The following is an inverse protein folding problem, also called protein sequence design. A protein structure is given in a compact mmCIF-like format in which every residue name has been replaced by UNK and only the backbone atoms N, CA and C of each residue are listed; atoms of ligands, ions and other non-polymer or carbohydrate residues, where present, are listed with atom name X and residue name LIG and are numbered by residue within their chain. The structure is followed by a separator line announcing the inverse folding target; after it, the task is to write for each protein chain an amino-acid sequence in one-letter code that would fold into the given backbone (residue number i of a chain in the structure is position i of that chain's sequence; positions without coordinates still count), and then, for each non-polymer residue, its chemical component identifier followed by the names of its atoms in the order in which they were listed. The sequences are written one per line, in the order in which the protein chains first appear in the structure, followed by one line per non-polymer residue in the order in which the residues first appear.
data_IF_992150806554
#
_entry.id   IF_992150806554
#
_cell.length_a   1.000
_cell.length_b   1.000
_cell.length_c   1.000
_cell.angle_alpha   90.00
_cell.angle_beta   90.00
_cell.angle_gamma   90.00
#
_symmetry.space_group_name_H-M   'P 1'
#
loop_
_entity.id
_entity.type
_entity.pdbx_description
1 polymer ?
#
# COMPACT_ATOMS: atom_id res chain seq x y z
N UNK A 1 10.57 -21.50 5.65
CA UNK A 1 9.54 -21.89 5.52
C UNK A 1 9.47 -20.97 4.05
N UNK A 2 9.35 -19.91 3.84
CA UNK A 2 9.14 -18.85 2.35
C UNK A 2 10.35 -19.70 1.47
N UNK A 3 11.81 -20.00 2.22
CA UNK A 3 12.57 -20.32 1.18
C UNK A 3 12.86 -21.46 0.41
N UNK A 4 11.67 -22.48 0.99
CA UNK A 4 11.01 -23.92 0.76
C UNK A 4 9.82 -23.94 0.07
N UNK A 5 9.07 -22.98 0.41
CA UNK A 5 8.20 -22.96 -0.52
C UNK A 5 7.85 -22.37 -1.90
N UNK A 6 8.89 -20.76 -1.82
CA UNK A 6 8.91 -20.28 -2.57
C UNK A 6 7.53 -18.92 -2.61
N UNK A 7 6.70 -19.34 -1.86
CA UNK A 7 5.33 -18.62 -1.47
C UNK A 7 5.07 -17.38 -0.20
N UNK A 8 4.70 -17.04 0.67
CA UNK A 8 4.08 -16.69 1.62
C UNK A 8 4.22 -17.39 2.71
N UNK A 9 4.38 -17.24 3.71
CA UNK A 9 3.75 -17.95 5.22
C UNK A 9 2.87 -17.56 5.64
N UNK A 10 1.51 -16.58 5.17
CA UNK A 10 0.45 -16.26 5.13
C UNK A 10 0.03 -15.11 4.60
N UNK A 11 -1.15 -14.77 3.92
CA UNK A 11 -1.26 -13.43 3.28
C UNK A 11 -3.23 -13.08 3.07
N UNK A 12 -3.38 -11.81 3.96
CA UNK A 12 -4.93 -11.24 4.37
C UNK A 12 -5.15 -11.74 2.62
N UNK A 13 -6.67 -12.28 2.38
CA UNK A 13 -7.37 -12.18 1.58
C UNK A 13 -8.73 -11.16 1.65
N UNK A 14 -9.06 -10.93 2.77
CA UNK A 14 -10.79 -9.99 2.62
C UNK A 14 -9.92 -9.20 3.41
N UNK A 15 -9.00 -8.55 3.96
CA UNK A 15 -9.12 -7.34 4.58
C UNK A 15 -7.79 -6.14 4.02
N UNK A 16 -8.76 -5.03 3.91
CA UNK A 16 -8.37 -3.88 2.74
C UNK A 16 -6.80 -3.42 4.10
N UNK A 17 -5.52 -3.05 4.05
CA UNK A 17 -4.52 -2.85 4.99
C UNK A 17 -4.82 -1.26 4.71
N UNK A 18 -4.75 -0.92 5.85
CA UNK A 18 -4.64 0.69 6.66
C UNK A 18 -3.95 1.01 7.24
N UNK A 19 -4.17 2.42 8.15
CA UNK A 19 -2.95 2.32 9.02
C UNK A 19 -3.21 1.99 10.32
N UNK A 20 -4.12 1.58 10.45
CA UNK A 20 -5.42 0.68 11.85
C UNK A 20 -5.79 -0.20 11.31
N UNK A 21 -6.23 -0.79 10.45
CA UNK A 21 -7.30 -1.98 9.82
C UNK A 21 -6.73 -3.32 10.62
N UNK A 22 -5.44 -3.71 11.42
CA UNK A 22 -4.81 -4.76 12.14
C UNK A 22 -4.78 -4.54 13.26
N UNK A 23 -5.31 -5.61 14.07
CA UNK A 23 -5.08 -5.58 15.54
C UNK A 23 -3.08 -5.72 15.88
N UNK A 24 -3.06 -5.58 17.08
CA UNK A 24 -1.67 -6.03 17.57
C UNK A 24 -1.19 -7.20 17.07
N UNK A 25 -0.37 -7.75 16.23
CA UNK A 25 0.44 -9.03 16.35
C UNK A 25 1.64 -8.58 17.31
N UNK A 26 2.20 -10.04 17.66
CA UNK A 26 3.46 -10.12 17.87
C UNK A 26 4.33 -11.51 18.22
N UNK A 27 5.33 -11.66 17.81
CA UNK A 27 6.23 -12.78 17.88
C UNK A 27 6.13 -13.81 19.30
N UNK A 28 6.54 -12.88 20.18
CA UNK A 28 6.52 -13.17 21.57
C UNK A 28 6.34 -12.29 22.43
N UNK A 29 5.45 -11.72 22.92
CA UNK A 29 4.66 -10.43 23.21
C UNK A 29 5.70 -10.09 24.87
N UNK A 30 5.78 -11.06 25.61
CA UNK A 30 6.62 -11.07 27.09
C UNK A 30 8.11 -10.82 26.82
N UNK A 31 8.73 -11.09 25.62
CA UNK A 31 9.96 -10.95 25.08
C UNK A 31 10.72 -9.46 24.07
N UNK A 32 9.40 -9.07 24.22
CA UNK A 32 9.40 -8.16 22.84
C UNK A 32 9.64 -6.20 23.81
N UNK A 33 11.16 -5.91 23.23
CA UNK A 33 11.16 -4.83 24.29
C UNK A 33 10.98 -3.68 22.79
N UNK A 34 10.63 -4.18 21.89
CA UNK A 34 10.34 -3.09 20.50
C UNK A 34 9.21 -3.94 19.90
N UNK A 35 7.79 -3.33 19.78
CA UNK A 35 6.65 -3.80 19.29
C UNK A 35 6.34 -3.58 18.32
N UNK A 36 5.77 -3.96 16.77
CA UNK A 36 5.01 -3.88 16.04
C UNK A 36 5.11 -4.51 14.15
N UNK A 37 4.12 -5.14 14.22
CA UNK A 37 3.87 -6.15 13.05
C UNK A 37 3.02 -5.21 12.08
N UNK A 38 3.07 -5.86 10.38
CA UNK A 38 2.27 -5.30 9.74
C UNK A 38 1.01 -5.47 9.14
N UNK A 39 0.68 -6.95 9.67
CA UNK A 39 -0.47 -7.56 10.16
C UNK A 39 -0.87 -7.98 11.73
N UNK A 40 -1.72 -8.54 11.66
CA UNK A 40 -2.09 -9.62 13.26
C UNK A 40 -0.98 -10.29 13.64
N UNK A 41 -0.36 -11.16 12.75
CA UNK A 41 1.03 -12.30 12.80
C UNK A 41 2.13 -12.06 12.21
N UNK A 42 3.07 -12.52 12.30
CA UNK A 42 4.49 -12.61 11.67
C UNK A 42 4.44 -13.22 10.48
N UNK A 43 4.82 -12.52 9.73
CA UNK A 43 5.56 -12.73 8.26
C UNK A 43 3.87 -13.39 6.89
N UNK A 44 3.17 -12.42 7.80
CA UNK A 44 1.83 -12.17 7.39
C UNK A 44 1.75 -11.71 6.49
N UNK A 45 1.65 -11.10 5.08
CA UNK A 45 0.88 -10.38 4.50
C UNK A 45 -0.05 -9.69 4.21
N UNK A 46 0.01 -8.06 4.04
CA UNK A 46 -0.97 -7.95 3.81
C UNK A 46 -1.85 -7.69 2.20
N UNK A 47 -3.12 -7.24 1.85
CA UNK A 47 -3.54 -6.39 0.92
C UNK A 47 -3.10 -5.17 1.05
N UNK A 48 -2.66 -4.62 0.03
CA UNK A 48 -2.88 -3.30 -0.06
C UNK A 48 -2.95 -2.96 -1.72
N UNK A 49 -4.91 -2.61 -1.98
CA UNK A 49 -5.41 -3.00 -2.81
C UNK A 49 -5.29 -1.23 -3.65
N UNK A 50 -5.10 -0.08 -2.90
CA UNK A 50 -5.16 1.14 -3.65
C UNK A 50 -4.29 1.17 -5.14
N UNK A 51 -3.24 0.22 -4.73
CA UNK A 51 -2.31 0.03 -6.07
C UNK A 51 -2.61 -0.24 -7.37
N UNK A 52 -3.35 -1.55 -6.77
CA UNK A 52 -4.31 -2.00 -8.15
C UNK A 52 -4.90 -3.94 -8.08
N UNK A 53 -6.52 -3.58 -8.36
CA UNK A 53 -7.19 -4.87 -7.74
C UNK A 53 -6.61 -6.58 -8.31
N UNK A 54 -6.48 -6.09 -9.58
CA UNK A 54 -5.62 -7.38 -10.57
C UNK A 54 -4.51 -7.98 -10.26
N UNK A 55 -3.34 -7.03 -9.19
CA UNK A 55 -2.21 -8.05 -8.60
C UNK A 55 -2.85 -8.46 -7.53
N UNK A 56 -3.39 -8.68 -7.15
CA UNK A 56 -4.02 -8.98 -5.58
C UNK A 56 -4.52 -10.45 -5.97
N UNK A 57 -5.51 -9.87 -6.76
CA UNK A 57 -6.43 -11.21 -7.72
C UNK A 57 -5.40 -12.28 -8.23
N UNK A 58 -4.29 -11.92 -8.93
CA UNK A 58 -3.31 -12.53 -9.25
C UNK A 58 -2.50 -13.22 -8.64
N UNK A 59 -2.43 -13.06 -7.28
CA UNK A 59 -1.32 -13.06 -6.28
C UNK A 59 -2.44 -14.31 -5.45
N UNK A 60 -3.01 -13.61 -5.31
CA UNK A 60 -4.57 -14.78 -4.73
C UNK A 60 -4.16 -16.34 -5.51
N UNK A 61 -4.27 -15.93 -6.72
CA UNK A 61 -4.51 -17.48 -7.66
C UNK A 61 -2.99 -17.74 -7.50
N UNK A 62 -2.56 -17.53 -7.63
CA UNK A 62 -0.91 -18.36 -8.05
C UNK A 62 -0.16 -18.51 -6.37
N UNK A 63 -0.90 -18.22 -5.38
CA UNK A 63 -0.71 -19.20 -4.25
C UNK A 63 -2.32 -19.57 -3.88
N UNK A 64 -2.89 -20.21 -4.83
CA UNK A 64 -4.02 -21.30 -4.21
C UNK A 64 -4.92 -20.64 -2.95
N UNK A 65 -5.63 -19.03 -3.11
CA UNK A 65 -5.79 -18.85 -2.19
C UNK A 65 -7.13 -17.81 -3.15
N UNK A 66 -8.18 -17.38 -2.55
CA UNK A 66 -9.51 -16.84 -3.03
C UNK A 66 -9.53 -15.06 -2.21
N UNK A 67 -9.67 -14.58 -4.01
CA UNK A 67 -9.52 -13.17 -2.91
C UNK A 67 -11.18 -12.99 -2.86
N UNK A 68 -11.33 -11.89 -1.72
CA UNK A 68 -12.65 -11.94 -1.07
C UNK A 68 -13.31 -10.80 -2.22
N UNK A 69 -15.06 -11.34 -2.74
CA UNK A 69 -15.35 -10.59 -3.68
C UNK A 69 -16.40 -9.22 -3.81
N UNK A 70 -16.32 -8.94 -1.73
CA UNK A 70 -16.15 -7.66 -1.43
C UNK A 70 -15.13 -6.53 -1.92
N UNK A 71 -13.97 -7.45 -1.62
CA UNK A 71 -13.02 -6.44 -1.75
C UNK A 71 -12.89 -5.84 -3.59
N UNK A 72 -12.73 -7.53 -4.22
CA UNK A 72 -12.59 -6.92 -5.59
C UNK A 72 -13.92 -6.10 -5.99
N UNK A 73 -14.79 -5.99 -5.81
CA UNK A 73 -16.12 -4.90 -5.96
C UNK A 73 -15.82 -3.70 -5.05
N UNK A 74 -15.55 -3.67 -4.33
CA UNK A 74 -14.61 -1.74 -3.65
C UNK A 74 -13.93 -1.71 -4.81
N UNK A 75 -12.87 -2.11 -5.16
CA UNK A 75 -11.63 -1.71 -5.71
C UNK A 75 -11.65 -1.60 -7.42
N UNK A 76 -13.03 -2.04 -7.56
CA UNK A 76 -13.01 -2.41 -9.13
C UNK A 76 -13.96 -0.99 -9.31
N UNK A 77 -15.61 -1.02 -8.61
CA UNK A 77 -16.67 -0.21 -8.48
C UNK A 77 -16.80 1.30 -7.57
N UNK A 78 -16.18 1.11 -6.83
CA UNK A 78 -16.25 2.25 -5.68
C UNK A 78 -15.29 2.73 -5.57
N UNK A 79 -14.02 2.76 -5.66
CA UNK A 79 -12.37 3.24 -5.17
C UNK A 79 -11.52 2.53 -6.70
N UNK A 80 -11.35 3.45 -7.67
CA UNK A 80 -10.94 3.37 -8.54
C UNK A 80 -9.13 3.12 -7.72
N UNK A 81 -8.29 2.39 -8.59
CA UNK A 81 -6.87 2.39 -8.25
C UNK A 81 -5.83 2.85 -9.31
N UNK A 82 -4.86 3.24 -8.69
CA UNK A 82 -3.64 3.37 -9.35
C UNK A 82 -3.28 2.79 -10.61
N UNK A 83 -3.04 1.41 -10.67
CA UNK A 83 -3.01 0.54 -11.56
C UNK A 83 -4.13 1.42 -13.08
N UNK A 84 -5.75 0.61 -12.42
CA UNK A 84 -6.75 1.05 -13.60
C UNK A 84 -6.10 2.80 -14.20
N UNK A 85 -6.04 3.79 -12.91
CA UNK A 85 -6.37 5.21 -13.46
C UNK A 85 -5.11 5.09 -15.00
N UNK A 86 -4.20 4.68 -14.62
CA UNK A 86 -2.54 4.24 -15.08
C UNK A 86 -3.38 4.22 -16.84
N UNK A 87 -3.59 2.38 -16.81
CA UNK A 87 -4.04 1.83 -18.09
C UNK A 87 -5.28 2.60 -19.00
N UNK A 88 -6.22 3.49 -18.35
CA UNK A 88 -7.16 4.07 -19.04
C UNK A 88 -6.42 5.48 -19.43
N UNK A 89 -5.10 6.06 -18.97
CA UNK A 89 -4.73 7.36 -20.18
C UNK A 89 -3.52 6.17 -20.56
N UNK A 90 -3.09 5.41 -20.60
CA UNK A 90 -1.85 4.53 -21.54
C UNK A 90 -2.29 4.66 -23.07
N UNK A 91 -1.24 5.05 -23.77
CA UNK A 91 -0.93 5.12 -25.08
C UNK A 91 -0.89 3.38 -25.91
N UNK A 92 -1.13 3.70 -27.13
CA UNK A 92 -1.25 2.24 -27.77
C UNK A 92 0.51 2.01 -27.46
N UNK A 93 1.02 3.02 -27.88
CA UNK A 93 2.63 3.27 -28.35
C UNK A 93 3.30 2.69 -26.86
N UNK A 94 2.64 2.98 -25.67
CA UNK A 94 3.47 2.81 -24.38
C UNK A 94 3.48 1.37 -24.10
N UNK A 95 1.82 0.79 -24.71
CA UNK A 95 1.52 -0.50 -24.26
C UNK A 95 2.43 -1.34 -25.57
N UNK A 96 2.55 -1.29 -26.44
CA UNK A 96 3.33 -1.92 -27.38
C UNK A 96 4.96 -1.75 -26.89
N UNK A 97 5.82 -0.74 -26.42
CA UNK A 97 7.20 -0.65 -25.77
C UNK A 97 7.40 -1.78 -24.23
N UNK A 98 6.05 -1.72 -23.51
CA UNK A 98 5.92 -2.33 -22.40
C UNK A 98 5.72 -3.86 -22.94
N UNK A 99 5.06 -3.94 -24.18
CA UNK A 99 5.07 -5.64 -24.71
C UNK A 99 6.16 -6.17 -25.30
N UNK A 100 7.21 -5.39 -25.95
CA UNK A 100 8.12 -5.45 -26.72
C UNK A 100 9.43 -5.35 -25.73
N UNK A 101 9.22 -5.39 -24.37
CA UNK A 101 10.04 -5.14 -23.05
C UNK A 101 11.44 -4.28 -23.68
N UNK A 102 10.69 -3.25 -24.21
CA UNK A 102 12.15 -1.73 -24.80
C UNK A 102 11.53 -0.87 -23.12
N UNK A 103 10.81 -0.62 -22.62
CA UNK A 103 9.99 -0.23 -21.64
C UNK A 103 9.08 -0.84 -20.74
N UNK A 104 9.79 -1.44 -19.86
CA UNK A 104 9.52 -3.03 -18.58
C UNK A 104 10.12 -2.15 -17.57
N UNK A 105 9.06 -2.99 -16.15
CA UNK A 105 9.26 -2.49 -14.88
C UNK A 105 8.58 -1.27 -14.71
N UNK A 106 7.77 -0.54 -14.98
CA UNK A 106 7.45 0.55 -14.48
C UNK A 106 6.16 0.28 -13.64
N UNK A 107 6.22 1.15 -12.60
CA UNK A 107 5.44 1.27 -11.24
C UNK A 107 4.06 1.09 -11.83
N UNK A 108 3.79 1.04 -12.30
CA UNK A 108 2.22 0.52 -13.06
C UNK A 108 1.20 -0.40 -12.21
N UNK A 109 1.91 -1.16 -11.92
CA UNK A 109 1.11 -2.02 -11.14
C UNK A 109 1.55 -2.08 -9.07
N UNK A 110 2.03 -2.10 -8.83
CA UNK A 110 2.88 -1.87 -7.48
C UNK A 110 3.21 -0.33 -6.95
N UNK A 111 3.39 -0.02 -6.41
CA UNK A 111 3.89 0.98 -4.99
C UNK A 111 5.14 1.74 -5.67
N UNK A 112 5.21 3.20 -6.16
CA UNK A 112 6.49 3.23 -6.95
C UNK A 112 7.55 3.56 -5.75
N UNK A 113 7.66 3.45 -4.33
CA UNK A 113 8.68 3.41 -3.41
C UNK A 113 9.05 5.28 -3.78
N UNK A 114 10.92 4.58 -3.36
CA UNK A 114 11.50 5.66 -3.62
C UNK A 114 11.01 6.99 -2.63
N UNK A 115 10.57 6.73 -1.43
CA UNK A 115 10.05 8.21 -0.88
C UNK A 115 10.61 7.66 0.74
N UNK A 116 11.47 8.60 1.21
CA UNK A 116 11.63 8.79 2.74
C UNK A 116 11.55 9.39 3.61
N UNK A 117 10.00 8.86 4.35
CA UNK A 117 9.87 9.69 5.51
C UNK A 117 10.82 10.16 6.80
N UNK A 118 10.77 11.51 6.88
CA UNK A 118 12.26 11.69 8.12
C UNK A 118 11.37 11.08 9.91
N UNK A 119 11.14 9.99 9.51
CA UNK A 119 11.20 9.17 11.01
C UNK A 119 11.18 9.66 12.24
N UNK A 120 12.43 10.53 12.03
CA UNK A 120 12.88 10.42 13.73
C UNK A 120 12.01 11.79 13.73
N UNK A 121 11.72 12.37 12.98
CA UNK A 121 10.47 13.91 13.41
C UNK A 121 9.74 13.30 14.93
N UNK A 122 8.71 11.75 14.83
CA UNK A 122 8.28 11.46 15.52
C UNK A 122 8.45 11.24 16.96
N UNK A 123 10.06 10.74 16.87
CA UNK A 123 10.68 10.68 18.35
C UNK A 123 10.96 11.77 18.89
N UNK A 124 11.64 13.21 18.32
CA UNK A 124 12.20 14.23 18.34
C UNK A 124 10.81 14.97 18.60
N UNK A 125 9.73 15.32 18.26
CA UNK A 125 8.72 16.19 18.37
C UNK A 125 7.50 15.62 18.88
N UNK A 126 7.17 14.71 18.88
CA UNK A 126 6.08 13.78 18.84
C UNK A 126 4.73 13.85 18.00
N UNK A 127 3.84 13.36 17.93
CA UNK A 127 2.61 13.37 17.02
C UNK A 127 1.91 14.55 16.70
N UNK A 128 1.91 15.12 18.20
CA UNK A 128 1.05 16.54 18.57
C UNK A 128 1.94 17.85 17.92
N UNK A 129 3.07 17.99 18.08
CA UNK A 129 3.44 18.62 17.31
C UNK A 129 3.19 18.61 15.75
N UNK A 130 3.76 17.47 15.59
CA UNK A 130 3.42 17.44 14.12
C UNK A 130 2.18 17.70 13.40
N UNK A 131 1.44 17.31 14.10
CA UNK A 131 -0.04 17.64 13.53
C UNK A 131 -0.04 18.97 13.57
N UNK A 132 0.39 20.07 14.56
CA UNK A 132 0.16 21.65 14.81
C UNK A 132 1.07 22.14 13.46
N UNK A 133 2.21 21.53 13.55
CA UNK A 133 3.23 22.47 12.33
C UNK A 133 2.38 21.94 11.26
N UNK A 134 1.81 21.06 10.60
CA UNK A 134 1.13 20.40 9.43
C UNK A 134 -0.40 21.43 9.04
N UNK A 135 -1.11 21.60 10.53
CA UNK A 135 -1.99 22.59 10.35
C UNK A 135 -1.73 24.14 9.81
N UNK A 136 -0.43 25.02 10.75
CA UNK A 136 0.09 25.80 9.98
C UNK A 136 0.54 25.78 8.61
N UNK A 137 1.14 24.91 8.22
CA UNK A 137 1.14 24.59 6.63
C UNK A 137 -0.07 24.96 5.67
N UNK A 138 -0.90 24.12 6.15
CA UNK A 138 -2.75 23.88 5.42
C UNK A 138 -2.89 25.31 5.44
N UNK A 139 -3.28 26.61 6.39
CA UNK A 139 -3.62 27.75 6.64
C UNK A 139 -2.53 28.57 5.57
N UNK A 140 -0.92 27.96 5.51
CA UNK A 140 -0.25 29.22 4.95
C UNK A 140 -0.80 29.12 3.81
N UNK A 141 -1.15 27.94 3.21
CA UNK A 141 -1.63 28.17 1.25
C UNK A 141 -3.17 28.90 1.63
N UNK A 142 -4.41 29.10 2.31
CA UNK A 142 -5.41 30.09 2.08
C UNK A 142 -5.05 31.16 2.10
N UNK A 143 -4.33 32.20 3.25
CA UNK A 143 -3.30 33.07 3.00
C UNK A 143 -3.21 33.21 1.31
N UNK A 144 -2.61 32.58 0.53
CA UNK A 144 -2.05 32.42 -1.00
C UNK A 144 -3.04 32.54 -1.96
N UNK A 145 -4.41 31.85 -1.66
CA UNK A 145 -5.39 31.48 -2.81
C UNK A 145 -6.43 33.00 -2.55
N UNK A 146 -6.42 33.52 -2.00
CA UNK A 146 -7.50 34.29 -1.63
C UNK A 146 -7.50 35.82 -1.74
N UNK A 147 -5.88 35.87 -2.65
CA UNK A 147 -5.22 37.23 -3.46
C UNK A 147 -5.20 37.37 -4.93
N UNK A 148 -6.36 36.51 -5.60
CA UNK A 148 -6.60 36.17 -6.61
C UNK A 148 -8.06 37.00 -6.92
#
# INVERSE_FOLDING_TARGET
MKNRTHAPVDFDTSVASTITSHDAGYIEKDLEQIVGLQTDAPLKRAIIPFGGIRMVESSCHAYNRELDPELKKIFTEYRKTHNQGVFDVYTPDILKCRKSGILTGLPDAYGRGRIIGDYRRVALYGIEFLRKDKFAQFTSLQEKTGKR
#
